data_IF_690201220293
#
_entry.id   IF_690201220293
#
_cell.length_a   1.000
_cell.length_b   1.000
_cell.length_c   1.000
_cell.angle_alpha   90.00
_cell.angle_beta   90.00
_cell.angle_gamma   90.00
#
_symmetry.space_group_name_H-M   'P 1'
#
loop_
_entity.id
_entity.type
_entity.pdbx_description
1 polymer ?
#
# COMPACT_ATOMS: atom_id res chain seq x y z
N UNK A 1 -10.03 66.48 -7.07
CA UNK A 1 -9.80 65.11 -7.66
C UNK A 1 -9.90 64.31 -8.89
N UNK A 2 -8.61 64.40 -8.65
CA UNK A 2 -7.25 63.54 -10.02
C UNK A 2 -8.30 61.60 -10.38
N UNK A 3 -8.91 62.16 -11.18
CA UNK A 3 -10.13 60.56 -11.72
C UNK A 3 -8.84 59.88 -12.74
N UNK A 4 -8.21 58.77 -12.11
CA UNK A 4 -6.83 58.13 -13.21
C UNK A 4 -7.51 57.51 -14.60
N UNK A 5 -7.54 57.75 -15.24
CA UNK A 5 -8.70 56.91 -16.57
C UNK A 5 -7.37 55.96 -16.76
N UNK A 6 -7.87 55.00 -16.90
CA UNK A 6 -7.01 53.84 -17.24
C UNK A 6 -7.25 53.96 -18.45
N UNK A 7 -6.21 54.07 -19.28
CA UNK A 7 -6.17 53.15 -20.31
C UNK A 7 -6.13 51.67 -20.73
N UNK A 8 -7.59 51.03 -21.02
CA UNK A 8 -7.76 50.01 -21.34
C UNK A 8 -7.45 49.84 -22.73
N UNK A 9 -6.31 49.41 -22.93
CA UNK A 9 -5.55 48.78 -24.29
C UNK A 9 -5.61 47.34 -24.54
N UNK A 10 -6.87 47.21 -25.58
CA UNK A 10 -7.76 45.62 -26.00
C UNK A 10 -6.18 44.65 -26.65
N UNK A 11 -6.11 43.43 -26.07
CA UNK A 11 -5.70 42.66 -26.70
C UNK A 11 -5.80 42.30 -28.00
N UNK A 12 -4.31 42.13 -29.06
CA UNK A 12 -4.70 41.70 -30.34
C UNK A 12 -5.12 40.20 -30.44
N UNK A 13 -5.99 40.02 -31.65
CA UNK A 13 -6.22 38.94 -31.92
C UNK A 13 -4.66 37.95 -32.43
N UNK A 14 -3.82 39.08 -32.82
CA UNK A 14 -2.52 38.37 -33.57
C UNK A 14 -1.65 37.91 -32.28
N UNK A 15 -1.87 38.57 -30.62
CA UNK A 15 -1.11 38.23 -29.55
C UNK A 15 -2.14 36.94 -29.01
N UNK A 16 -3.23 36.77 -29.00
CA UNK A 16 -3.84 35.45 -28.42
C UNK A 16 -3.24 34.27 -29.80
N UNK A 17 -3.40 34.81 -30.89
CA UNK A 17 -3.08 33.25 -32.04
C UNK A 17 -1.55 32.46 -31.46
N UNK A 18 -0.82 33.67 -31.43
CA UNK A 18 0.16 32.99 -31.23
C UNK A 18 0.81 32.47 -29.75
N UNK A 19 0.35 32.84 -29.13
CA UNK A 19 0.06 32.49 -27.69
C UNK A 19 -0.82 30.66 -27.87
N UNK A 20 -1.46 30.60 -27.85
CA UNK A 20 -2.54 29.46 -28.37
C UNK A 20 -1.32 28.71 -29.06
N UNK A 21 -0.97 29.05 -30.29
CA UNK A 21 0.06 28.32 -30.59
C UNK A 21 1.36 27.60 -30.39
N UNK A 22 2.10 28.36 -29.44
CA UNK A 22 3.35 27.85 -28.42
C UNK A 22 2.93 27.17 -27.66
N UNK A 23 0.81 27.33 -27.00
CA UNK A 23 0.67 25.97 -26.30
C UNK A 23 0.73 24.71 -26.70
N UNK A 24 -0.07 25.08 -27.60
CA UNK A 24 0.03 23.27 -28.60
C UNK A 24 1.39 22.90 -28.74
N UNK A 25 2.24 23.34 -29.08
CA UNK A 25 3.29 22.97 -29.41
C UNK A 25 4.30 22.48 -28.22
N UNK A 26 4.12 22.81 -27.02
CA UNK A 26 4.37 22.39 -25.85
C UNK A 26 3.71 21.17 -24.96
N UNK A 27 2.17 21.66 -25.38
CA UNK A 27 1.41 20.51 -25.09
C UNK A 27 1.80 19.08 -25.17
N UNK A 28 1.85 19.17 -26.81
CA UNK A 28 1.93 18.09 -27.88
C UNK A 28 3.28 17.12 -27.22
N UNK A 29 4.15 17.99 -26.75
CA UNK A 29 5.32 17.09 -25.75
C UNK A 29 5.26 16.72 -24.86
N UNK A 30 4.75 17.56 -23.86
CA UNK A 30 4.41 17.73 -22.20
C UNK A 30 3.60 16.45 -22.17
N UNK A 31 2.52 16.46 -22.54
CA UNK A 31 0.89 15.20 -22.48
C UNK A 31 1.80 13.64 -22.38
N UNK A 32 2.36 13.80 -23.61
CA UNK A 32 2.66 12.26 -23.18
C UNK A 32 3.87 11.67 -22.14
N UNK A 33 4.74 12.63 -22.18
CA UNK A 33 6.18 12.99 -21.17
C UNK A 33 5.46 12.29 -19.93
N UNK A 34 4.56 12.93 -19.27
CA UNK A 34 3.51 13.76 -17.93
C UNK A 34 2.44 12.07 -17.78
N UNK A 35 2.07 11.67 -18.83
CA UNK A 35 1.31 10.13 -18.79
C UNK A 35 2.29 9.15 -18.53
N UNK A 36 3.75 9.29 -18.76
CA UNK A 36 4.61 8.13 -19.01
C UNK A 36 5.03 8.26 -17.41
N UNK A 37 5.76 9.49 -17.15
CA UNK A 37 6.18 9.56 -15.05
C UNK A 37 5.35 9.36 -14.36
N UNK A 38 3.97 9.62 -14.67
CA UNK A 38 3.21 9.26 -13.90
C UNK A 38 2.61 7.66 -13.62
N UNK A 39 2.68 7.19 -14.90
CA UNK A 39 2.64 5.43 -14.79
C UNK A 39 3.86 4.95 -13.84
N UNK A 40 5.27 5.66 -14.13
CA UNK A 40 6.41 5.02 -13.63
C UNK A 40 6.28 5.39 -11.96
N UNK A 41 5.43 6.04 -11.80
CA UNK A 41 5.75 7.04 -9.94
C UNK A 41 4.77 5.68 -9.38
N UNK A 42 2.96 5.50 -9.84
CA UNK A 42 2.73 4.35 -9.50
C UNK A 42 3.27 3.23 -9.34
N UNK A 43 4.27 2.59 -10.60
CA UNK A 43 4.42 1.63 -10.01
C UNK A 43 5.97 1.27 -9.21
N UNK A 44 6.49 2.45 -9.00
CA UNK A 44 7.58 2.64 -7.86
C UNK A 44 6.64 2.93 -6.34
N UNK A 45 5.33 3.47 -6.34
CA UNK A 45 4.48 3.03 -4.94
C UNK A 45 4.41 1.93 -5.14
N UNK A 46 4.04 1.22 -6.12
CA UNK A 46 3.31 -0.33 -5.09
C UNK A 46 4.59 -1.33 -4.62
N UNK A 47 6.03 -0.84 -5.95
CA UNK A 47 6.79 -2.11 -5.45
C UNK A 47 7.70 -1.77 -3.89
N UNK A 48 7.61 -0.25 -3.83
CA UNK A 48 7.97 0.06 -2.48
C UNK A 48 7.06 0.08 -1.45
N UNK A 49 5.79 0.08 -1.77
CA UNK A 49 4.75 -0.89 -0.46
C UNK A 49 4.51 -2.26 -0.33
N UNK A 50 5.00 -2.80 -1.67
CA UNK A 50 5.61 -4.29 -1.21
C UNK A 50 6.62 -4.84 -0.73
N UNK A 51 7.91 -4.11 -0.88
CA UNK A 51 8.82 -4.46 -0.25
C UNK A 51 8.87 -3.82 1.60
N UNK A 52 7.97 -3.31 1.97
CA UNK A 52 7.77 -2.68 3.53
C UNK A 52 6.65 -4.42 3.61
N UNK A 53 6.10 -4.63 2.95
CA UNK A 53 5.29 -5.53 3.29
C UNK A 53 6.06 -7.45 3.38
N UNK A 54 6.84 -7.09 2.56
CA UNK A 54 7.59 -8.65 2.64
C UNK A 54 8.19 -8.86 3.91
N UNK A 55 8.94 -7.44 4.24
CA UNK A 55 9.55 -7.59 5.56
C UNK A 55 8.92 -8.08 6.76
N UNK A 56 7.36 -7.16 6.81
CA UNK A 56 6.33 -7.94 7.46
C UNK A 56 5.45 -9.04 7.54
N UNK A 57 5.66 -9.62 6.42
CA UNK A 57 5.40 -10.85 6.42
C UNK A 57 6.69 -11.64 7.06
N UNK A 58 7.76 -11.83 6.48
CA UNK A 58 8.91 -12.45 7.14
C UNK A 58 8.86 -12.43 8.82
N UNK A 59 8.66 -11.60 9.34
CA UNK A 59 8.92 -11.80 10.90
C UNK A 59 7.28 -12.18 11.69
N UNK A 60 6.19 -12.21 10.45
CA UNK A 60 5.24 -12.96 10.90
C UNK A 60 5.09 -13.86 10.53
N UNK A 61 5.92 -14.55 9.44
CA UNK A 61 6.17 -16.15 9.59
C UNK A 61 6.82 -16.66 11.22
N UNK A 62 8.33 -15.13 11.14
CA UNK A 62 9.14 -15.95 12.63
C UNK A 62 7.92 -16.46 13.71
N UNK A 63 7.21 -15.18 14.40
CA UNK A 63 6.25 -15.24 15.09
C UNK A 63 4.95 -16.42 14.71
N UNK A 64 5.18 -17.12 14.05
CA UNK A 64 3.71 -17.95 13.78
C UNK A 64 4.75 -19.34 14.17
N UNK A 65 5.76 -19.57 13.15
CA UNK A 65 6.31 -20.32 13.68
C UNK A 65 6.93 -21.03 14.75
N UNK A 66 7.20 -19.75 15.69
CA UNK A 66 7.54 -19.69 17.10
C UNK A 66 6.23 -20.40 18.10
N UNK A 67 5.45 -20.27 17.29
CA UNK A 67 4.34 -19.89 17.99
C UNK A 67 3.82 -18.25 19.11
N UNK A 68 4.78 -17.38 19.04
CA UNK A 68 4.91 -16.49 19.26
C UNK A 68 3.34 -15.35 19.49
N UNK A 69 3.03 -15.00 20.41
CA UNK A 69 1.92 -13.71 20.11
C UNK A 69 2.52 -12.65 19.17
N UNK A 70 1.61 -12.36 18.37
CA UNK A 70 2.01 -10.98 17.52
C UNK A 70 0.78 -9.92 17.40
N UNK A 71 1.05 -8.53 18.03
CA UNK A 71 0.33 -7.33 18.01
C UNK A 71 -0.24 -7.06 16.91
N UNK A 72 -1.41 -6.22 16.81
CA UNK A 72 -2.05 -5.38 15.44
C UNK A 72 -2.88 -4.37 15.37
N UNK A 73 -2.56 -3.12 15.39
CA UNK A 73 -3.67 -2.11 15.55
C UNK A 73 -4.58 -2.30 14.76
N UNK A 74 -5.80 -2.42 15.45
CA UNK A 74 -7.51 -2.61 14.15
C UNK A 74 -8.15 -1.34 13.81
N UNK A 75 -7.55 -0.23 14.66
CA UNK A 75 -7.73 0.86 14.64
C UNK A 75 -7.33 2.14 15.07
N UNK A 76 -6.86 3.22 14.42
CA UNK A 76 -6.03 4.24 14.63
C UNK A 76 -5.20 4.65 16.18
N UNK A 77 -6.19 5.13 17.06
CA UNK A 77 -5.64 5.37 18.31
C UNK A 77 -6.04 4.84 19.43
N UNK A 78 -6.47 3.29 19.26
CA UNK A 78 -7.14 2.34 19.71
C UNK A 78 -5.54 1.27 20.11
N UNK A 79 -5.35 0.90 21.81
CA UNK A 79 -4.04 0.34 21.79
C UNK A 79 -3.98 -1.66 21.08
N UNK A 80 -2.92 -2.09 20.81
CA UNK A 80 -3.30 -3.30 20.19
C UNK A 80 -3.96 -4.27 20.32
N UNK A 81 -4.40 -4.97 19.52
CA UNK A 81 -5.12 -6.10 19.39
C UNK A 81 -3.79 -6.84 19.98
N UNK A 82 -4.10 -7.86 20.71
CA UNK A 82 -3.03 -9.26 21.15
C UNK A 82 -3.73 -10.24 20.36
N UNK A 83 -2.59 -11.38 19.28
CA UNK A 83 -3.08 -12.49 18.91
C UNK A 83 -2.40 -13.53 19.20
N UNK A 84 -2.80 -14.46 20.08
CA UNK A 84 -2.10 -15.84 20.31
C UNK A 84 -2.55 -16.94 19.89
N UNK A 85 -1.37 -17.78 19.29
CA UNK A 85 -1.72 -19.33 19.28
C UNK A 85 -2.84 -19.66 19.90
N UNK A 86 -3.61 -20.52 19.41
CA UNK A 86 -5.07 -21.21 19.86
C UNK A 86 -4.24 -22.24 21.19
N UNK A 87 -3.18 -22.99 21.40
CA UNK A 87 -2.80 -23.86 22.06
C UNK A 87 -1.56 -23.02 22.64
N UNK A 88 -1.17 -21.77 22.90
CA UNK A 88 -0.41 -21.20 23.23
C UNK A 88 0.17 -21.47 24.94
N UNK A 89 1.24 -21.84 25.13
CA UNK A 89 2.03 -22.10 26.30
C UNK A 89 1.02 -20.68 27.25
N UNK A 90 1.68 -20.87 28.44
CA UNK A 90 1.52 -19.85 29.57
C UNK A 90 2.49 -18.69 29.28
N UNK A 91 3.81 -18.91 28.91
CA UNK A 91 5.12 -18.16 28.48
C UNK A 91 4.62 -16.98 27.66
N UNK A 92 3.95 -17.70 26.30
CA UNK A 92 3.95 -17.34 24.85
C UNK A 92 2.33 -16.64 25.18
N UNK A 93 1.55 -16.76 26.35
CA UNK A 93 0.32 -15.96 26.08
C UNK A 93 0.05 -14.61 25.99
N UNK A 94 -0.85 -13.57 25.34
CA UNK A 94 -0.91 -12.03 25.34
C UNK A 94 -0.93 -11.55 26.80
N UNK A 95 -1.37 -12.50 27.60
CA UNK A 95 -1.31 -11.65 29.14
C UNK A 95 -0.11 -11.71 29.76
N UNK A 96 0.37 -12.81 29.27
CA UNK A 96 2.54 -12.87 30.20
C UNK A 96 3.48 -11.67 29.27
N UNK A 97 3.24 -11.96 27.95
CA UNK A 97 3.94 -10.93 27.03
C UNK A 97 3.58 -9.39 26.81
N UNK A 98 2.36 -8.89 27.02
CA UNK A 98 1.70 -7.76 26.47
C UNK A 98 0.23 -7.44 27.17
N UNK A 99 0.65 -7.39 28.57
CA UNK A 99 -0.21 -6.78 29.65
C UNK A 99 -1.25 -6.03 29.38
N UNK A 100 -0.59 -4.84 28.78
CA UNK A 100 -1.05 -3.49 27.96
C UNK A 100 -2.41 -3.61 26.76
N UNK A 101 -2.23 -5.05 26.31
CA UNK A 101 -3.23 -4.83 25.10
C UNK A 101 -4.64 -4.75 24.98
N UNK A 102 -5.66 -3.71 24.21
CA UNK A 102 -6.87 -3.82 24.38
C UNK A 102 -7.56 -5.45 24.48
N UNK A 103 -7.30 -6.13 23.96
CA UNK A 103 -8.16 -7.60 23.37
C UNK A 103 -7.18 -8.78 23.04
N UNK A 104 -7.47 -9.93 23.84
CA UNK A 104 -6.71 -11.05 23.14
C UNK A 104 -7.87 -11.55 22.52
N UNK A 105 -6.90 -12.43 21.10
CA UNK A 105 -7.38 -12.98 20.59
C UNK A 105 -6.80 -14.07 19.60
N UNK A 106 -7.29 -15.07 19.13
CA UNK A 106 -6.44 -16.21 18.91
C UNK A 106 -6.01 -16.40 17.42
N UNK A 107 -5.27 -17.02 16.73
CA UNK A 107 -4.90 -16.96 15.60
C UNK A 107 -4.58 -19.13 15.64
N UNK A 108 -5.26 -19.72 14.19
CA UNK A 108 -4.88 -21.11 14.40
C UNK A 108 -3.87 -21.47 13.09
N UNK A 109 -3.74 -20.73 12.03
CA UNK A 109 -3.50 -20.89 11.18
C UNK A 109 -2.17 -19.37 10.61
N UNK A 110 -1.45 -18.90 9.67
CA UNK A 110 -0.68 -17.95 9.19
C UNK A 110 -1.79 -17.70 8.19
N UNK A 111 -2.78 -17.41 7.78
CA UNK A 111 -3.86 -17.02 7.15
C UNK A 111 -4.58 -15.92 7.57
N UNK A 112 -4.83 -16.46 9.21
CA UNK A 112 -5.09 -15.58 10.39
C UNK A 112 -4.49 -14.59 10.59
N UNK A 113 -3.66 -14.54 10.48
CA UNK A 113 -2.64 -13.30 10.83
C UNK A 113 -1.91 -12.64 9.68
N UNK A 114 -1.85 -13.40 8.37
CA UNK A 114 -1.62 -12.24 7.09
C UNK A 114 -3.20 -11.31 6.80
N UNK A 115 -4.27 -12.07 7.23
CA UNK A 115 -5.33 -11.18 6.97
C UNK A 115 -5.43 -9.90 7.79
N UNK A 116 -4.86 -10.31 9.26
CA UNK A 116 -4.78 -8.80 10.01
C UNK A 116 -3.71 -8.10 9.68
N UNK A 117 -2.81 -8.74 9.21
CA UNK A 117 -1.43 -7.74 8.38
C UNK A 117 -2.58 -6.87 7.26
N UNK A 118 -3.13 -7.15 6.71
CA UNK A 118 -3.63 -6.88 5.27
C UNK A 118 -4.83 -5.54 5.70
N UNK A 119 -5.31 -5.71 6.54
CA UNK A 119 -6.57 -5.27 7.24
C UNK A 119 -5.79 -3.67 7.76
N UNK A 120 -4.91 -4.18 8.86
CA UNK A 120 -4.08 -3.02 9.21
C UNK A 120 -3.59 -2.25 8.43
N UNK A 121 -2.84 -2.37 7.35
CA UNK A 121 -1.97 -1.74 5.91
C UNK A 121 -3.34 -1.10 5.27
N UNK A 122 -4.59 -1.70 4.76
CA UNK A 122 -5.52 -1.34 4.08
C UNK A 122 -6.38 -0.46 4.63
N UNK A 123 -7.47 -0.21 6.09
CA UNK A 123 -8.41 -0.01 6.62
C UNK A 123 -7.41 1.05 8.10
N UNK A 124 -6.31 0.92 8.50
CA UNK A 124 -5.47 1.70 9.68
C UNK A 124 -4.18 2.87 8.89
N UNK A 125 -3.75 1.90 7.87
CA UNK A 125 -2.78 2.76 7.30
C UNK A 125 -3.23 3.79 6.38
N UNK A 126 -4.48 3.27 5.59
CA UNK A 126 -5.10 4.07 4.34
C UNK A 126 -4.36 3.22 3.16
N UNK A 127 -4.11 2.42 2.72
CA UNK A 127 -3.12 1.86 1.66
C UNK A 127 -3.83 1.88 0.60
N UNK A 128 -4.10 2.61 -0.18
CA UNK A 128 -4.65 2.25 -1.71
C UNK A 128 -4.09 2.24 -2.85
N UNK A 129 -4.44 1.84 -3.59
CA UNK A 129 -3.85 0.88 -4.72
C UNK A 129 -4.13 2.61 -5.79
N UNK A 130 -2.39 2.65 -6.53
CA UNK A 130 -2.78 3.99 -7.16
C UNK A 130 -3.25 3.37 -8.64
N UNK A 131 -3.20 2.46 -8.97
CA UNK A 131 -4.05 2.51 -9.95
C UNK A 131 -5.89 2.35 -10.47
N UNK A 132 -6.37 1.86 -9.16
CA UNK A 132 -8.24 1.70 -9.58
C UNK A 132 -8.68 2.72 -7.82
N UNK A 133 -7.52 3.02 -6.95
CA UNK A 133 -8.03 3.38 -5.75
C UNK A 133 -8.53 2.90 -4.94
N UNK A 134 -8.70 1.33 -4.87
CA UNK A 134 -9.09 -0.11 -4.15
C UNK A 134 -8.52 -0.23 -3.32
N UNK A 135 -8.55 -1.57 -2.59
CA UNK A 135 -7.10 -1.87 -1.04
C UNK A 135 -5.70 -1.87 -2.26
N UNK A 136 -4.56 -1.48 -1.09
CA UNK A 136 -3.45 -1.45 -2.02
C UNK A 136 -3.15 -3.00 -1.50
N UNK A 137 -3.29 -3.88 -0.51
CA UNK A 137 -2.50 -5.34 -0.42
C UNK A 137 -3.92 -6.45 -0.39
N UNK A 138 -3.97 -7.81 -0.81
CA UNK A 138 -5.02 -8.98 -0.98
C UNK A 138 -4.64 -9.78 -1.34
N UNK A 139 -5.47 -10.75 -0.65
CA UNK A 139 -5.23 -12.22 -0.65
C UNK A 139 -5.60 -12.84 -1.93
N UNK A 140 -5.91 -12.37 -2.59
CA UNK A 140 -6.37 -13.52 -4.23
C UNK A 140 -5.18 -12.69 -4.53
N UNK A 141 -4.40 -13.76 -5.84
CA UNK A 141 -3.32 -13.92 -6.54
C UNK A 141 -3.78 -13.39 -7.86
N UNK A 142 -2.82 -12.15 -8.54
CA UNK A 142 -3.31 -12.02 -10.22
C UNK A 142 -3.64 -10.92 -10.17
N UNK A 143 -4.22 -10.02 -9.43
CA UNK A 143 -4.91 -8.85 -8.94
C UNK A 143 -4.08 -7.82 -9.34
N UNK A 144 -4.28 -7.61 -10.93
CA UNK A 144 -3.35 -6.02 -11.09
C UNK A 144 -3.32 -5.31 -10.53
N UNK A 145 -2.06 -3.92 -10.45
CA UNK A 145 -2.20 -3.44 -8.91
C UNK A 145 -2.12 -3.40 -8.00
N UNK A 146 -2.05 -4.03 -7.34
CA UNK A 146 -2.13 -4.41 -5.66
C UNK A 146 -0.98 -5.54 -5.35
N UNK A 147 -0.82 -5.38 -4.12
CA UNK A 147 -0.24 -6.30 -3.68
C UNK A 147 -0.69 -7.89 -3.29
N UNK A 148 -0.30 -8.55 -3.99
CA UNK A 148 -0.93 -9.97 -3.38
C UNK A 148 0.22 -10.91 -2.53
N UNK A 149 -0.56 -11.07 -1.58
CA UNK A 149 0.06 -11.96 -0.16
C UNK A 149 -0.52 -13.29 -0.28
N UNK A 150 -0.13 -14.60 -0.61
CA UNK A 150 -0.47 -15.64 -0.59
C UNK A 150 0.80 -16.79 0.17
N UNK A 151 -0.06 -17.11 0.93
CA UNK A 151 0.70 -18.55 1.73
C UNK A 151 0.49 -19.70 1.38
N UNK A 152 1.71 -20.20 0.80
CA UNK A 152 1.77 -21.26 0.02
C UNK A 152 1.30 -22.70 1.49
N UNK A 153 2.27 -22.60 2.21
CA UNK A 153 2.17 -23.53 3.78
C UNK A 153 2.18 -22.80 4.84
N UNK A 154 2.26 -23.51 5.99
CA UNK A 154 2.50 -22.70 7.55
C UNK A 154 3.74 -22.12 7.75
N UNK A 155 5.05 -22.30 6.64
CA UNK A 155 6.13 -21.37 6.73
C UNK A 155 6.43 -20.81 5.54
N UNK A 156 5.83 -20.53 4.72
CA UNK A 156 6.06 -19.88 3.56
C UNK A 156 4.64 -18.86 2.74
N UNK A 157 5.19 -17.90 2.21
CA UNK A 157 4.61 -16.94 1.54
C UNK A 157 5.31 -16.19 0.81
N UNK A 158 4.40 -16.02 -0.08
CA UNK A 158 4.84 -15.57 -1.27
C UNK A 158 3.86 -13.78 -1.73
N UNK A 159 4.61 -12.63 -1.84
CA UNK A 159 4.46 -11.50 -2.16
C UNK A 159 4.90 -11.23 -2.98
N UNK A 160 3.78 -10.47 -4.08
CA UNK A 160 3.46 -10.68 -5.44
C UNK A 160 3.03 -8.88 -5.90
N UNK A 161 3.58 -8.49 -6.79
CA UNK A 161 3.13 -7.08 -7.49
C UNK A 161 2.75 -7.46 -8.94
N UNK A 162 1.76 -7.47 -9.46
CA UNK A 162 1.59 -7.46 -11.35
C UNK A 162 0.89 -6.02 -11.59
N UNK A 163 1.71 -5.39 -12.69
CA UNK A 163 1.22 -4.18 -13.51
C UNK A 163 0.09 -5.06 -14.17
N UNK A 164 -0.76 -3.45 -14.35
CA UNK A 164 -1.62 -3.70 -15.40
C UNK A 164 -2.01 -4.52 -16.02
N UNK A 165 -0.64 -4.53 -17.26
CA UNK A 165 -0.36 -5.13 -18.12
C UNK A 165 -0.56 -7.03 -17.93
N UNK A 166 -0.66 -7.33 -16.22
CA UNK A 166 -0.45 -8.61 -16.25
C UNK A 166 1.32 -9.04 -15.88
N UNK A 167 2.55 -7.84 -15.80
CA UNK A 167 3.53 -7.98 -15.72
C UNK A 167 4.18 -8.38 -14.38
N UNK A 168 4.86 -9.32 -14.02
CA UNK A 168 5.12 -8.86 -12.59
C UNK A 168 6.32 -8.39 -12.34
N UNK A 169 5.99 -7.42 -11.93
CA UNK A 169 6.75 -6.20 -11.40
C UNK A 169 7.59 -6.18 -10.26
N UNK A 170 7.01 -7.20 -8.85
CA UNK A 170 7.83 -7.79 -8.09
C UNK A 170 7.69 -8.81 -7.80
N UNK A 171 8.38 -9.94 -7.49
CA UNK A 171 7.56 -11.55 -7.08
C UNK A 171 8.87 -11.73 -5.96
N UNK A 172 8.99 -11.95 -4.55
CA UNK A 172 9.06 -12.52 -3.40
C UNK A 172 9.03 -13.76 -3.06
N UNK A 173 9.48 -14.56 -3.09
CA UNK A 173 9.13 -16.09 -1.93
C UNK A 173 9.85 -15.56 -0.43
N UNK A 174 9.02 -15.57 0.41
CA UNK A 174 9.41 -15.43 2.02
C UNK A 174 8.96 -16.71 2.75
N UNK A 175 10.60 -16.80 3.59
CA UNK A 175 10.01 -18.25 4.24
C UNK A 175 10.28 -17.76 6.22
N UNK A 176 9.77 -18.81 7.09
CA UNK A 176 10.40 -18.14 7.98
C UNK A 176 11.98 -18.89 8.65
N UNK A 177 12.85 -18.30 8.99
CA UNK A 177 14.18 -18.87 9.66
C UNK A 177 13.94 -19.94 10.79
#
# INVERSE_FOLDING_TARGET
MKLWEKDIKGFTLVELLIVIAIIGILSAIAVPMFMGQREKAKIRSITSSARVMTTEVVALLDSYSNKSPALFKLSGNALPVCYEFILASAEFSCAALFPDSSETRTYSNLGNLLDQLIVYHNDVLGEVSPFDGGVLSTRVAGTAGHVNIINLTDDTAYVIVNGQDGTALFSEMVKSR
#
